data_IF_004377919213
#
_entry.id   IF_004377919213
#
_cell.length_a   1.000
_cell.length_b   1.000
_cell.length_c   1.000
_cell.angle_alpha   90.00
_cell.angle_beta   90.00
_cell.angle_gamma   90.00
#
_symmetry.space_group_name_H-M   'P 1'
#
loop_
_entity.id
_entity.type
_entity.pdbx_description
1 polymer ?
#
# COMPACT_ATOMS: atom_id res chain seq x y z
N UNK A 1 17.89 -20.68 4.95
CA UNK A 1 16.78 -19.70 5.94
C UNK A 1 16.45 -18.63 5.77
N UNK A 2 15.11 -17.83 5.80
CA UNK A 2 14.94 -16.82 5.40
C UNK A 2 16.18 -16.10 6.22
N UNK A 3 16.48 -14.65 5.32
CA UNK A 3 17.16 -13.68 6.06
C UNK A 3 16.06 -12.97 7.25
N UNK A 4 16.26 -12.74 8.42
CA UNK A 4 15.85 -11.98 9.38
C UNK A 4 15.15 -10.58 8.74
N UNK A 5 16.26 -9.94 8.07
CA UNK A 5 16.26 -8.21 7.56
C UNK A 5 15.13 -8.48 6.67
N UNK A 6 14.90 -9.33 5.90
CA UNK A 6 13.76 -9.39 4.57
C UNK A 6 12.34 -9.03 5.53
N UNK A 7 11.86 -9.32 6.89
CA UNK A 7 11.18 -8.94 7.52
C UNK A 7 10.84 -7.67 7.49
N UNK A 8 11.80 -7.42 7.86
CA UNK A 8 12.39 -5.49 8.33
C UNK A 8 11.70 -4.85 6.71
N UNK A 9 12.91 -5.14 6.14
CA UNK A 9 12.30 -4.75 4.41
C UNK A 9 11.18 -4.98 3.81
N UNK A 10 10.38 -5.64 3.90
CA UNK A 10 9.27 -6.00 3.66
C UNK A 10 8.23 -4.92 4.52
N UNK A 11 8.27 -5.18 5.41
CA UNK A 11 7.30 -3.68 6.96
C UNK A 11 8.02 -2.53 6.21
N UNK A 12 8.73 -2.54 5.94
CA UNK A 12 9.18 -0.96 5.22
C UNK A 12 8.63 -0.46 4.40
N UNK A 13 8.94 -1.64 2.72
CA UNK A 13 7.90 -1.58 2.02
C UNK A 13 6.64 -1.24 1.88
N UNK A 14 5.67 -1.79 2.11
CA UNK A 14 4.41 -1.99 2.96
C UNK A 14 4.10 -0.80 3.60
N UNK A 15 4.52 -0.10 4.59
CA UNK A 15 4.57 1.36 5.47
C UNK A 15 4.93 2.29 4.68
N UNK A 16 6.12 2.25 3.36
CA UNK A 16 5.70 3.47 2.45
C UNK A 16 4.87 3.61 1.86
N UNK A 17 4.07 2.33 1.88
CA UNK A 17 2.72 2.95 0.78
C UNK A 17 2.21 3.81 1.50
N UNK A 18 1.64 3.64 2.71
CA UNK A 18 0.75 4.39 3.72
C UNK A 18 1.65 6.05 3.77
N UNK A 19 2.88 6.25 3.98
CA UNK A 19 3.66 7.72 3.77
C UNK A 19 3.19 7.95 2.46
N UNK A 20 3.73 7.47 1.34
CA UNK A 20 3.33 8.19 0.05
C UNK A 20 1.95 8.05 0.01
N UNK A 21 0.62 7.72 0.41
CA UNK A 21 -0.97 8.14 0.19
C UNK A 21 -0.81 9.91 1.36
N UNK A 22 -0.30 9.56 2.73
CA UNK A 22 -0.50 10.68 3.52
C UNK A 22 0.19 11.86 3.35
N UNK A 23 1.26 11.82 2.70
CA UNK A 23 2.10 13.11 1.89
C UNK A 23 1.89 13.32 0.92
N UNK A 24 0.85 12.69 0.07
CA UNK A 24 0.66 12.82 -1.05
C UNK A 24 2.11 12.49 -2.03
N UNK A 25 3.23 12.30 -1.92
CA UNK A 25 4.33 11.95 -2.45
C UNK A 25 4.74 10.48 -3.41
N UNK A 26 3.61 10.94 -4.53
CA UNK A 26 3.33 9.77 -5.34
C UNK A 26 4.27 9.08 -5.96
N UNK A 27 5.51 9.63 -6.59
CA UNK A 27 6.90 9.18 -6.66
C UNK A 27 7.39 7.53 -5.79
N UNK A 28 7.37 7.90 -4.54
CA UNK A 28 7.13 6.77 -3.29
C UNK A 28 6.84 5.45 -3.75
N UNK A 29 5.57 5.50 -4.20
CA UNK A 29 4.59 4.36 -5.07
C UNK A 29 5.93 3.20 -5.75
N UNK A 30 6.46 4.23 -6.71
CA UNK A 30 7.29 3.03 -7.57
C UNK A 30 8.43 2.36 -6.24
N UNK A 31 9.11 3.11 -5.17
CA UNK A 31 9.45 2.05 -4.16
C UNK A 31 8.68 1.03 -3.84
N UNK A 32 7.51 1.32 -4.04
CA UNK A 32 6.86 0.18 -2.75
C UNK A 32 6.03 -1.11 -3.43
N UNK A 33 5.83 -0.79 -5.21
CA UNK A 33 5.42 -1.63 -5.94
C UNK A 33 6.48 -1.62 -7.57
N UNK A 34 6.58 -2.85 -7.82
CA UNK A 34 7.02 -3.01 -9.30
C UNK A 34 6.26 -2.61 -10.20
N UNK A 35 6.58 -2.18 -11.29
CA UNK A 35 6.22 -1.14 -12.46
C UNK A 35 5.20 -1.98 -13.08
N UNK A 36 4.89 -3.26 -13.12
CA UNK A 36 3.68 -4.53 -13.68
C UNK A 36 2.69 -5.28 -12.95
N UNK A 37 2.84 -4.24 -11.34
CA UNK A 37 2.14 -4.55 -10.04
C UNK A 37 0.22 -5.13 -11.08
N UNK A 38 -0.12 -6.11 -10.30
CA UNK A 38 -1.19 -6.66 -10.58
C UNK A 38 -2.07 -5.79 -9.06
N UNK A 39 -3.17 -4.96 -9.08
CA UNK A 39 -3.49 -4.74 -7.75
C UNK A 39 -5.34 -4.75 -8.39
N UNK A 40 -6.04 -5.62 -7.29
CA UNK A 40 -6.88 -5.76 -7.23
C UNK A 40 -8.05 -4.74 -6.01
N UNK A 41 -8.82 -4.02 -6.72
CA UNK A 41 -9.49 -3.53 -5.42
C UNK A 41 -10.98 -3.50 -5.44
N UNK A 42 -11.81 -4.42 -4.35
CA UNK A 42 -13.26 -4.56 -4.76
C UNK A 42 -14.35 -3.84 -4.92
N UNK A 43 -13.88 -2.12 -5.39
CA UNK A 43 -14.79 -1.38 -6.44
C UNK A 43 -14.49 -1.22 -7.44
N UNK A 44 -13.50 -2.03 -7.94
CA UNK A 44 -13.46 -2.33 -9.60
C UNK A 44 -13.52 -3.48 -10.01
N UNK A 45 -14.13 -3.41 -11.08
CA UNK A 45 -14.94 -4.41 -11.65
C UNK A 45 -13.42 -5.32 -12.92
N UNK A 46 -12.62 -4.52 -13.12
CA UNK A 46 -11.04 -4.82 -13.75
C UNK A 46 -10.12 -4.61 -12.78
N UNK A 47 -9.47 -5.47 -12.22
CA UNK A 47 -7.93 -5.53 -11.55
C UNK A 47 -7.12 -4.04 -12.64
N UNK A 48 -6.54 -3.25 -11.62
CA UNK A 48 -5.47 -1.94 -12.22
C UNK A 48 -3.94 -2.89 -12.74
N UNK A 49 -3.48 -2.57 -13.82
CA UNK A 49 -2.43 -3.27 -14.00
C UNK A 49 -1.57 -1.87 -14.14
N UNK A 50 -0.14 -2.49 -13.42
CA UNK A 50 1.03 -1.14 -13.85
C UNK A 50 0.87 -0.26 -12.60
N UNK A 51 2.41 0.43 -12.05
CA UNK A 51 1.91 1.09 -11.20
C UNK A 51 1.94 2.46 -11.38
N UNK A 52 1.98 2.98 -12.72
CA UNK A 52 1.51 4.25 -13.20
C UNK A 52 0.03 4.23 -12.90
N UNK A 53 -0.87 3.44 -13.77
CA UNK A 53 -2.54 3.33 -13.29
C UNK A 53 -3.05 3.21 -12.20
N UNK A 54 -2.45 2.39 -11.48
CA UNK A 54 -2.31 2.57 -9.42
C UNK A 54 -2.49 3.86 -9.27
N UNK A 55 -1.33 4.89 -9.61
CA UNK A 55 -0.66 6.07 -8.80
C UNK A 55 -2.06 6.87 -8.74
N UNK A 56 -1.96 6.99 -10.29
CA UNK A 56 -3.29 7.98 -10.69
C UNK A 56 -4.64 7.60 -10.42
N UNK A 57 -4.95 6.52 -10.11
CA UNK A 57 -6.24 6.07 -9.83
C UNK A 57 -6.42 6.68 -8.17
N UNK A 58 -5.19 6.49 -7.72
CA UNK A 58 -5.13 6.78 -5.88
C UNK A 58 -4.89 8.12 -6.19
N UNK A 59 -4.16 9.19 -7.03
CA UNK A 59 -4.77 10.11 -6.61
C UNK A 59 -5.66 10.86 -6.73
N UNK A 60 -6.57 10.57 -7.90
CA UNK A 60 -7.81 11.05 -7.96
C UNK A 60 -8.47 10.61 -6.99
N UNK A 61 -8.39 9.32 -6.25
CA UNK A 61 -9.81 9.24 -4.86
C UNK A 61 -9.06 9.58 -3.78
N UNK A 62 -7.69 10.49 -3.82
CA UNK A 62 -7.57 11.19 -2.45
C UNK A 62 -7.37 12.10 -2.64
N UNK A 63 -7.73 13.04 -3.60
CA UNK A 63 -7.74 14.44 -3.90
C UNK A 63 -8.27 15.31 -2.74
N UNK A 64 -10.04 14.92 -2.49
CA UNK A 64 -10.39 16.01 -2.01
C UNK A 64 -10.52 15.73 -0.47
N UNK A 65 -9.06 14.52 -0.01
CA UNK A 65 -8.96 14.90 1.68
C UNK A 65 -7.63 14.69 1.75
N UNK A 66 -7.44 15.31 3.17
CA UNK A 66 -6.22 14.50 4.43
C UNK A 66 -6.55 13.24 4.72
N UNK A 67 -5.51 12.41 4.48
CA UNK A 67 -5.50 11.09 4.87
C UNK A 67 -4.47 10.34 6.19
N UNK A 68 -4.79 9.47 7.11
CA UNK A 68 -3.97 9.19 7.67
C UNK A 68 -4.26 6.95 7.56
N UNK A 69 -3.39 6.39 7.06
CA UNK A 69 -3.25 5.15 7.32
C UNK A 69 -2.18 4.51 8.51
N UNK A 70 -3.11 3.86 9.08
CA UNK A 70 -2.35 2.81 10.03
C UNK A 70 -2.54 1.14 9.29
N UNK A 71 -1.29 0.64 9.89
CA UNK A 71 -1.22 -0.85 9.47
C UNK A 71 -0.92 -1.20 11.16
N UNK A 72 -1.79 -2.80 11.13
CA UNK A 72 -2.09 -3.02 12.57
C UNK A 72 -1.55 -4.97 12.49
N UNK A 73 -2.35 -5.44 12.94
CA UNK A 73 -2.38 -7.14 12.75
C UNK A 73 -1.22 -6.97 11.87
N UNK A 74 -0.04 -7.99 11.36
CA UNK A 74 0.41 -8.18 9.88
C UNK A 74 1.09 -10.19 9.92
N UNK A 75 0.86 -10.84 9.33
CA UNK A 75 1.47 -12.32 8.83
C UNK A 75 2.37 -11.76 8.01
N UNK A 76 3.49 -12.37 7.94
CA UNK A 76 4.42 -12.20 6.66
C UNK A 76 4.66 -14.09 6.53
N UNK A 77 5.15 -14.30 5.59
CA UNK A 77 5.79 -16.05 5.29
C UNK A 77 6.63 -15.45 3.76
N UNK A 78 7.86 -15.81 4.37
CA UNK A 78 8.82 -15.37 3.23
C UNK A 78 9.33 -16.94 2.49
N UNK A 79 9.20 -16.96 1.13
CA UNK A 79 9.01 -18.41 0.43
C UNK A 79 10.56 -18.44 0.02
N UNK A 80 11.49 -19.38 0.25
CA UNK A 80 12.68 -19.46 -0.57
C UNK A 80 12.14 -19.96 -1.92
N UNK A 81 12.52 -19.26 -2.83
CA UNK A 81 12.76 -20.07 -4.52
C UNK A 81 13.50 -20.13 -4.71
N UNK A 82 14.52 -21.05 -5.89
CA UNK A 82 15.51 -21.15 -6.57
C UNK A 82 16.20 -20.58 -7.30
N UNK A 83 15.60 -19.16 -7.88
CA UNK A 83 15.78 -17.88 -8.53
C UNK A 83 14.93 -16.52 -7.90
N UNK A 84 14.73 -16.82 -7.14
CA UNK A 84 14.15 -15.37 -6.30
C UNK A 84 13.32 -15.48 -5.44
N UNK A 85 13.41 -14.53 -4.25
CA UNK A 85 12.55 -14.31 -2.90
C UNK A 85 11.55 -13.85 -3.15
N UNK A 86 10.21 -14.93 -2.93
CA UNK A 86 9.06 -14.64 -2.41
C UNK A 86 8.35 -13.92 -1.48
N UNK A 87 7.66 -12.94 -1.27
CA UNK A 87 6.63 -13.16 -0.08
C UNK A 87 5.17 -13.17 0.08
N UNK A 88 4.60 -13.58 1.23
CA UNK A 88 3.46 -13.18 0.97
C UNK A 88 2.96 -12.69 2.53
N UNK A 89 2.12 -11.17 2.47
CA UNK A 89 1.75 -10.59 3.42
C UNK A 89 0.34 -10.42 3.91
N UNK A 90 -0.28 -10.54 4.87
CA UNK A 90 -1.72 -10.02 5.31
C UNK A 90 -1.55 -9.19 6.00
N UNK A 91 -1.87 -7.68 5.62
CA UNK A 91 -2.00 -6.81 6.76
C UNK A 91 -3.21 -6.02 7.00
N UNK A 92 -3.65 -5.73 8.29
CA UNK A 92 -5.05 -4.98 8.19
C UNK A 92 -4.22 -3.28 8.43
N UNK A 93 -5.49 -2.62 7.88
CA UNK A 93 -5.32 -1.30 7.82
C UNK A 93 -6.94 -0.68 7.93
N UNK A 94 -5.86 0.35 8.85
CA UNK A 94 -7.22 1.97 8.98
C UNK A 94 -6.85 3.24 8.32
N UNK A 95 -7.95 3.12 7.37
CA UNK A 95 -8.02 4.12 6.60
C UNK A 95 -8.78 5.58 7.04
N UNK A 96 -8.13 6.57 7.76
CA UNK A 96 -9.16 7.56 7.52
C UNK A 96 -8.76 8.97 6.93
N UNK A 97 -10.20 9.11 6.03
CA UNK A 97 -9.91 9.90 5.27
C UNK A 97 -10.73 11.53 5.95
N UNK A 98 -9.80 12.55 6.22
CA UNK A 98 -10.40 13.89 6.89
C UNK A 98 -10.85 14.83 6.05
N UNK A 99 -12.16 15.24 5.98
CA UNK A 99 -13.12 16.29 4.79
C UNK A 99 -12.17 17.68 5.10
N UNK A 100 -12.30 18.66 4.29
CA UNK A 100 -11.46 19.36 3.41
C UNK A 100 -12.51 20.23 3.47
N UNK A 101 -12.76 22.18 3.36
CA UNK A 101 -13.58 22.99 3.09
C UNK A 101 -14.67 22.75 3.50
N UNK A 102 -16.09 22.95 3.30
CA UNK A 102 -17.31 22.50 3.62
C UNK A 102 -17.34 21.28 4.54
N UNK A 103 -16.52 20.28 4.17
CA UNK A 103 -16.44 18.72 5.38
C UNK A 103 -15.28 18.98 6.32
N UNK A 104 -14.85 19.96 6.71
CA UNK A 104 -14.41 20.42 7.93
C UNK A 104 -14.63 19.49 9.39
N UNK A 105 -13.83 19.10 9.77
CA UNK A 105 -14.48 18.23 11.08
C UNK A 105 -15.42 17.00 10.79
N UNK A 106 -15.37 16.39 9.65
CA UNK A 106 -15.46 15.69 9.20
C UNK A 106 -14.92 14.41 8.63
N UNK A 107 -15.10 12.85 8.90
CA UNK A 107 -14.45 11.84 8.48
C UNK A 107 -15.18 10.89 7.81
N UNK A 108 -14.51 10.20 7.28
CA UNK A 108 -14.41 8.87 6.81
C UNK A 108 -13.46 7.67 7.31
N UNK A 109 -13.68 6.51 7.92
CA UNK A 109 -12.92 6.01 8.47
C UNK A 109 -12.99 4.32 7.81
N UNK A 110 -12.24 3.77 6.93
CA UNK A 110 -12.11 2.58 6.12
C UNK A 110 -11.53 1.83 7.12
N UNK A 111 -11.91 0.43 7.01
CA UNK A 111 -11.22 -1.07 7.90
C UNK A 111 -10.89 -1.85 6.82
N UNK A 112 -9.72 -2.37 7.01
CA UNK A 112 -10.01 -3.66 5.96
C UNK A 112 -8.28 -4.70 6.12
N UNK A 113 -8.13 -5.04 4.93
CA UNK A 113 -6.64 -5.62 4.89
C UNK A 113 -6.18 -5.53 3.62
N UNK A 114 -4.77 -5.43 3.08
CA UNK A 114 -4.11 -5.87 2.29
C UNK A 114 -3.71 -7.36 2.42
N UNK A 115 -3.50 -7.64 1.04
CA UNK A 115 -3.24 -9.65 0.94
C UNK A 115 -2.17 -9.07 -0.37
N UNK A 116 -0.34 -8.75 0.35
CA UNK A 116 0.31 -8.94 -0.79
C UNK A 116 1.35 -9.69 -1.29
N UNK A 117 1.55 -9.95 -2.48
CA UNK A 117 2.36 -10.92 -2.85
C UNK A 117 3.71 -10.01 -3.41
N UNK A 118 4.81 -10.14 -3.15
CA UNK A 118 6.21 -9.12 -3.23
C UNK A 118 6.98 -10.25 -3.41
N UNK A 119 8.10 -9.79 -4.45
CA UNK A 119 9.27 -10.03 -5.03
C UNK A 119 10.34 -9.52 -4.18
N UNK A 120 11.55 -10.18 -4.35
CA UNK A 120 12.87 -9.20 -3.80
C UNK A 120 13.23 -9.04 -5.38
N UNK A 121 13.83 -8.04 -5.69
CA UNK A 121 14.87 -7.86 -7.08
C UNK A 121 16.31 -7.30 -6.43
N UNK A 122 17.00 -7.09 -6.91
CA UNK A 122 18.71 -6.25 -6.93
C UNK A 122 18.62 -5.35 -6.74
N UNK A 123 19.12 -4.73 -5.49
CA UNK A 123 18.44 -3.39 -4.59
C UNK A 123 19.97 -2.42 -4.81
N UNK A 124 19.59 -1.07 -4.98
CA UNK A 124 21.01 -0.42 -4.92
C UNK A 124 20.76 -0.45 -3.51
N UNK A 125 22.14 -0.37 -2.62
CA UNK A 125 22.58 -0.43 -1.53
C UNK A 125 22.19 0.70 -0.77
N UNK A 126 21.69 1.62 -0.99
CA UNK A 126 20.82 3.34 -0.45
C UNK A 126 19.91 2.94 -0.11
N UNK A 127 18.49 2.32 -0.81
CA UNK A 127 17.67 2.54 -0.62
C UNK A 127 17.08 0.67 0.24
N UNK A 128 18.45 -0.05 -0.15
CA UNK A 128 17.96 -1.64 0.95
C UNK A 128 17.72 -1.27 1.76
N UNK A 129 17.14 -2.03 3.05
CA UNK A 129 17.29 -2.00 4.65
C UNK A 129 18.49 -2.39 4.79
N UNK A 130 19.41 -2.28 5.49
CA UNK A 130 21.09 -2.75 6.12
C UNK A 130 20.47 -4.36 6.14
N UNK A 131 21.54 -5.44 5.49
CA UNK A 131 21.27 -6.41 5.64
C UNK A 131 20.35 -7.35 4.44
N UNK A 132 19.41 -6.95 4.34
CA UNK A 132 18.19 -7.41 3.74
C UNK A 132 18.96 -7.72 2.07
N UNK A 133 18.24 -9.22 1.77
CA UNK A 133 18.61 -10.00 0.56
C UNK A 133 18.87 -9.28 -1.11
N UNK A 134 17.82 -7.91 -0.98
CA UNK A 134 17.80 -6.79 -1.83
C UNK A 134 16.73 -5.75 -1.46
N UNK A 135 16.20 -5.51 -2.53
CA UNK A 135 14.96 -4.30 -2.59
C UNK A 135 13.89 -5.57 -2.85
N UNK A 136 12.69 -5.05 -1.71
CA UNK A 136 11.39 -5.57 -1.72
C UNK A 136 10.55 -4.86 -2.29
N UNK A 137 9.85 -5.44 -3.24
CA UNK A 137 8.76 -4.77 -3.84
C UNK A 137 7.52 -5.25 -4.17
N UNK A 138 5.86 -4.77 -4.02
CA UNK A 138 4.73 -6.28 -4.41
C UNK A 138 4.45 -5.44 -5.39
N UNK A 139 4.93 -7.12 -5.82
CA UNK A 139 4.22 -7.36 -7.47
C UNK A 139 2.26 -7.76 -7.26
N UNK A 140 1.70 -8.14 -6.19
CA UNK A 140 -0.07 -7.96 -6.66
C UNK A 140 -0.27 -7.58 -5.26
N UNK A 141 -1.51 -6.69 -5.24
CA UNK A 141 -1.98 -6.13 -4.28
C UNK A 141 -3.35 -6.94 -4.42
N UNK A 142 -4.18 -7.52 -3.26
CA UNK A 142 -5.46 -7.48 -3.35
C UNK A 142 -6.08 -6.58 -2.44
N UNK A 143 -6.89 -6.02 -2.36
CA UNK A 143 -7.46 -5.30 -1.11
C UNK A 143 -9.23 -6.00 -0.89
N UNK A 144 -9.13 -5.83 0.65
CA UNK A 144 -10.50 -6.17 1.12
C UNK A 144 -11.13 -5.61 1.80
N UNK A 145 -12.50 -4.90 1.71
CA UNK A 145 -12.57 -3.80 2.68
C UNK A 145 -13.52 -4.67 3.59
N UNK A 146 -13.49 -4.67 5.58
CA UNK A 146 -14.46 -4.89 6.40
C UNK A 146 -15.55 -3.93 6.92
N UNK A 147 -15.45 -2.28 6.13
CA UNK A 147 -16.58 -1.69 6.52
C UNK A 147 -16.03 -0.22 6.45
N UNK A 148 -16.94 0.85 6.64
CA UNK A 148 -16.13 2.57 6.58
C UNK A 148 -17.47 2.99 6.99
N UNK A 149 -16.95 3.83 8.62
CA UNK A 149 -18.01 4.49 9.30
C UNK A 149 -17.77 6.08 8.90
N UNK A 150 -18.71 6.74 9.39
CA UNK A 150 -18.63 8.10 9.33
C UNK A 150 -19.31 8.72 7.84
N UNK A 151 -18.87 10.02 7.65
CA UNK A 151 -19.17 10.85 6.33
C UNK A 151 -18.83 10.33 4.89
N UNK A 152 -19.64 9.75 3.89
CA UNK A 152 -19.10 9.48 2.70
C UNK A 152 -18.62 10.62 2.52
N UNK A 153 -19.00 11.78 2.48
CA UNK A 153 -19.79 12.95 1.22
C UNK A 153 -17.67 13.65 1.63
N UNK A 154 -17.12 13.09 2.31
CA UNK A 154 -16.03 13.98 2.60
C UNK A 154 -15.49 13.14 1.05
N UNK A 155 -15.68 12.35 0.44
CA UNK A 155 -14.76 11.88 -0.36
C UNK A 155 -15.65 11.97 -1.75
N UNK A 156 -15.91 13.22 -1.68
CA UNK A 156 -16.67 13.94 -3.06
C UNK A 156 -16.12 15.03 -3.61
N UNK A 157 -15.42 16.02 -2.71
CA UNK A 157 -14.91 17.08 -2.30
C UNK A 157 -15.78 18.37 -2.03
N UNK A 158 -15.57 19.29 -2.21
CA UNK A 158 -15.93 20.67 -1.31
C UNK A 158 -16.79 21.27 -1.86
N UNK A 159 -17.59 20.21 -3.13
CA UNK A 159 -19.17 20.86 -4.39
C UNK A 159 -19.83 21.86 -3.14
#
# INVERSE_FOLDING_TARGET
MANPHDYNAIRNAISLYCIALDTKDWPLLEKVFTEDVFAQYPFNNDPILGVDALSKRIQQRLKPVTTQHALTTQHLIIAPSSSSLTAKATTYFTGVHLGRGKWEGQQVTAYGKYVDELVCIEGDAVETEAGASGTWKISKRTVTFFGRVGEEGVMTGEV
#
